data_IF_382305143225
#
_entry.id   IF_382305143225
#
_cell.length_a   1.000
_cell.length_b   1.000
_cell.length_c   1.000
_cell.angle_alpha   90.00
_cell.angle_beta   90.00
_cell.angle_gamma   90.00
#
_symmetry.space_group_name_H-M   'P 1'
#
loop_
_entity.id
_entity.type
_entity.pdbx_description
1 polymer ?
#
# COMPACT_ATOMS: atom_id res chain seq x y z
N UNK A 1 4.84 6.11 -22.62
CA UNK A 1 3.77 7.18 -21.58
C UNK A 1 4.76 7.54 -20.46
N UNK A 2 5.92 7.42 -20.30
CA UNK A 2 6.56 8.47 -19.05
C UNK A 2 7.15 9.58 -20.00
N UNK A 3 7.38 10.38 -21.17
CA UNK A 3 7.77 11.21 -21.35
C UNK A 3 6.97 12.38 -21.18
N UNK A 4 5.51 12.14 -21.13
CA UNK A 4 4.41 13.71 -20.91
C UNK A 4 4.58 13.71 -19.10
N UNK A 5 4.88 12.83 -18.01
CA UNK A 5 5.33 13.05 -16.79
C UNK A 5 6.88 14.21 -17.09
N UNK A 6 7.62 13.99 -17.29
CA UNK A 6 8.89 14.41 -17.32
C UNK A 6 8.84 16.18 -18.30
N UNK A 7 7.55 16.10 -18.89
CA UNK A 7 7.89 17.52 -19.64
C UNK A 7 6.93 18.32 -18.69
N UNK A 8 6.35 18.19 -18.08
CA UNK A 8 5.23 18.72 -17.35
C UNK A 8 6.24 19.08 -15.66
N UNK A 9 7.10 18.09 -15.20
CA UNK A 9 7.98 18.94 -14.10
C UNK A 9 9.03 20.14 -14.83
N UNK A 10 9.86 19.52 -15.88
CA UNK A 10 10.57 20.51 -16.38
C UNK A 10 9.82 21.71 -16.05
N UNK A 11 8.85 21.78 -17.10
CA UNK A 11 7.85 23.11 -17.17
C UNK A 11 7.52 24.08 -16.11
N UNK A 12 7.19 23.02 -14.73
CA UNK A 12 6.93 23.39 -13.77
C UNK A 12 8.21 24.28 -13.14
N UNK A 13 9.59 23.33 -13.05
CA UNK A 13 10.62 24.07 -12.45
C UNK A 13 11.34 25.25 -13.48
N UNK A 14 10.96 25.44 -14.88
CA UNK A 14 11.32 26.14 -15.74
C UNK A 14 10.24 27.52 -14.77
N UNK A 15 9.09 27.29 -14.56
CA UNK A 15 7.99 28.34 -14.42
C UNK A 15 8.12 28.75 -13.35
N UNK A 16 9.07 28.34 -12.56
CA UNK A 16 9.22 28.52 -10.70
C UNK A 16 11.08 29.58 -10.52
N UNK A 17 11.80 29.48 -11.67
CA UNK A 17 12.95 29.66 -11.26
C UNK A 17 12.83 30.97 -10.95
N UNK A 18 11.96 32.12 -11.09
CA UNK A 18 12.13 33.50 -10.58
C UNK A 18 10.83 33.53 -9.62
N UNK A 19 10.30 32.81 -8.88
CA UNK A 19 9.06 32.99 -8.27
C UNK A 19 9.93 32.94 -6.63
N UNK A 20 9.45 33.30 -5.96
CA UNK A 20 9.27 33.27 -4.11
C UNK A 20 8.71 31.80 -3.91
N UNK A 21 9.28 31.34 -2.76
CA UNK A 21 10.01 29.69 -2.40
C UNK A 21 8.24 29.45 -1.95
N UNK A 22 7.00 30.06 -1.44
CA UNK A 22 5.69 29.75 -1.70
C UNK A 22 5.02 29.27 -2.79
N UNK A 23 5.43 29.99 -3.86
CA UNK A 23 4.79 30.38 -5.28
C UNK A 23 5.35 28.80 -5.86
N UNK A 24 6.53 28.47 -5.79
CA UNK A 24 7.55 27.43 -6.07
C UNK A 24 7.14 26.30 -5.37
N UNK A 25 6.38 26.31 -4.00
CA UNK A 25 5.65 25.15 -3.56
C UNK A 25 4.27 24.74 -4.22
N UNK A 26 3.70 25.85 -4.36
CA UNK A 26 2.59 25.65 -4.51
C UNK A 26 2.25 24.94 -6.06
N UNK A 27 3.14 25.30 -6.95
CA UNK A 27 3.10 24.76 -8.40
C UNK A 27 3.70 23.61 -8.06
N UNK A 28 4.79 23.11 -7.81
CA UNK A 28 4.89 21.48 -7.09
C UNK A 28 4.03 20.52 -6.47
N UNK A 29 3.26 21.17 -5.80
CA UNK A 29 2.27 20.97 -5.22
C UNK A 29 1.01 20.46 -6.43
N UNK A 30 0.50 21.53 -7.27
CA UNK A 30 -0.52 21.52 -7.74
C UNK A 30 -0.12 20.67 -8.85
N UNK A 31 1.43 20.24 -8.94
CA UNK A 31 1.63 18.84 -10.40
C UNK A 31 1.46 17.51 -9.59
N UNK A 32 1.14 17.89 -8.20
CA UNK A 32 1.58 16.27 -7.30
C UNK A 32 -0.39 16.39 -7.20
N UNK A 33 -1.33 17.65 -7.07
CA UNK A 33 -2.48 17.51 -6.88
C UNK A 33 -3.23 17.68 -7.72
N UNK A 34 -3.14 18.45 -8.97
CA UNK A 34 -3.90 18.32 -10.34
C UNK A 34 -5.00 17.21 -10.51
N UNK A 35 -6.05 17.41 -10.50
CA UNK A 35 -7.56 17.00 -11.47
C UNK A 35 -7.24 15.10 -10.87
N UNK A 36 -8.40 15.24 -10.13
CA UNK A 36 -9.22 13.68 -10.02
C UNK A 36 -8.63 12.84 -10.30
N UNK A 37 -8.14 11.92 -9.26
CA UNK A 37 -7.61 10.22 -9.77
C UNK A 37 -8.70 10.14 -9.83
N UNK A 38 -8.49 9.46 -11.27
CA UNK A 38 -9.32 8.62 -12.09
C UNK A 38 -9.81 6.81 -11.49
N UNK A 39 -8.84 6.84 -10.91
CA UNK A 39 -8.14 5.66 -10.26
C UNK A 39 -8.81 5.49 -8.64
N UNK A 40 -9.67 4.13 -8.81
CA UNK A 40 -9.93 2.99 -7.79
C UNK A 40 -9.40 2.96 -6.80
N UNK A 41 -9.47 3.44 -5.23
CA UNK A 41 -9.02 2.51 -4.00
C UNK A 41 -9.79 0.94 -3.98
N UNK A 42 -8.68 0.15 -4.17
CA UNK A 42 -9.07 -0.99 -4.39
C UNK A 42 -8.41 -1.82 -3.23
N UNK A 43 -9.08 -2.14 -2.48
CA UNK A 43 -8.27 -3.22 -1.21
C UNK A 43 -8.51 -4.74 -1.49
N UNK A 44 -7.30 -5.72 -1.70
CA UNK A 44 -7.35 -7.04 -1.76
C UNK A 44 -7.31 -8.00 -0.46
N UNK A 45 -8.43 -8.51 0.65
CA UNK A 45 -8.42 -9.24 1.58
C UNK A 45 -7.81 -10.63 1.21
N UNK A 46 -6.83 -10.98 1.66
CA UNK A 46 -7.02 -12.55 0.71
C UNK A 46 -5.76 -13.56 2.05
N UNK A 47 -5.59 -14.55 1.60
CA UNK A 47 -5.08 -15.32 2.42
C UNK A 47 -3.56 -15.49 2.41
N UNK A 48 -3.49 -15.29 0.83
CA UNK A 48 -2.37 -15.60 0.13
C UNK A 48 -1.34 -14.53 -0.52
N UNK A 49 0.01 -14.24 -0.46
CA UNK A 49 0.37 -13.14 -1.80
C UNK A 49 2.08 -13.89 -1.60
N UNK A 50 1.83 -13.97 -3.29
CA UNK A 50 3.76 -14.21 -3.51
C UNK A 50 4.56 -13.00 -3.49
N UNK A 51 5.71 -13.20 -3.10
CA UNK A 51 6.24 -14.27 -2.54
C UNK A 51 6.67 -14.99 -0.96
N UNK A 52 5.58 -13.86 0.00
CA UNK A 52 5.98 -13.94 1.31
C UNK A 52 5.04 -15.13 2.02
N UNK A 53 4.03 -15.28 1.94
CA UNK A 53 3.10 -16.47 1.70
C UNK A 53 2.18 -16.82 0.59
N UNK A 54 2.59 -17.66 0.48
CA UNK A 54 2.27 -18.64 -0.74
C UNK A 54 2.31 -20.07 -0.56
N UNK A 55 1.03 -20.95 -0.64
CA UNK A 55 1.04 -22.06 -0.58
C UNK A 55 0.53 -22.87 -2.44
N UNK A 56 -0.22 -21.73 -2.82
CA UNK A 56 -0.76 -21.76 -3.92
C UNK A 56 -0.70 -20.69 -5.29
N UNK A 57 -1.21 -21.25 -6.30
CA UNK A 57 -1.67 -20.07 -7.33
C UNK A 57 -2.44 -18.87 -6.92
N UNK A 58 -2.85 -18.81 -6.02
CA UNK A 58 -3.83 -17.34 -5.18
C UNK A 58 -2.49 -16.08 -5.14
N UNK A 59 -1.53 -16.80 -4.38
CA UNK A 59 -0.43 -15.74 -4.02
C UNK A 59 0.23 -14.74 -5.21
N UNK A 60 0.23 -16.01 -6.45
CA UNK A 60 0.70 -15.10 -7.42
C UNK A 60 -0.34 -14.24 -8.42
N UNK A 61 -1.48 -14.55 -7.95
CA UNK A 61 -3.15 -13.37 -8.65
C UNK A 61 -3.07 -12.68 -7.63
N UNK A 62 -2.87 -12.55 -6.44
CA UNK A 62 -3.07 -11.97 -6.13
C UNK A 62 -1.66 -10.48 -5.91
N UNK A 63 -0.57 -10.35 -6.16
CA UNK A 63 0.47 -9.65 -6.50
C UNK A 63 0.49 -9.48 -7.88
N UNK A 64 0.44 -10.12 -8.82
CA UNK A 64 0.02 -9.70 -10.27
C UNK A 64 -0.96 -9.19 -10.82
N UNK A 65 -2.03 -8.85 -9.96
CA UNK A 65 -3.44 -8.20 -10.22
C UNK A 65 -2.90 -7.31 -9.90
N UNK A 66 -2.73 -6.91 -8.48
CA UNK A 66 -2.35 -5.42 -7.65
C UNK A 66 -1.39 -4.70 -8.72
N UNK A 67 -0.23 -5.35 -9.09
CA UNK A 67 0.64 -4.89 -9.94
C UNK A 67 0.04 -4.11 -10.89
N UNK A 68 -0.77 -4.73 -11.50
CA UNK A 68 -1.38 -4.61 -12.92
C UNK A 68 -2.49 -3.30 -12.60
N UNK A 69 -3.17 -3.35 -11.34
CA UNK A 69 -4.03 -2.04 -10.96
C UNK A 69 -3.63 -0.85 -11.25
N UNK A 70 -2.11 -1.20 -10.05
CA UNK A 70 -1.61 -0.12 -9.87
C UNK A 70 -0.82 0.40 -10.81
N UNK A 71 -0.38 -0.58 -11.96
CA UNK A 71 -0.32 0.03 -13.32
C UNK A 71 -1.48 1.19 -14.09
N UNK A 72 -2.29 0.73 -13.72
CA UNK A 72 -3.40 1.26 -14.45
C UNK A 72 -3.99 2.36 -13.57
N UNK A 73 -3.12 3.08 -12.73
CA UNK A 73 -3.20 4.32 -11.85
C UNK A 73 -4.14 4.23 -10.62
N UNK A 74 -4.68 2.70 -10.62
CA UNK A 74 -5.27 2.35 -8.67
C UNK A 74 -4.64 2.61 -8.03
N UNK A 75 -5.08 2.85 -6.91
CA UNK A 75 -4.57 2.95 -5.49
C UNK A 75 -4.96 1.09 -5.05
N UNK A 76 -3.32 0.45 -4.76
CA UNK A 76 -4.27 -0.96 -4.29
C UNK A 76 -3.40 -1.27 -3.08
N UNK A 77 -4.00 -1.81 -2.04
CA UNK A 77 -3.63 -2.16 -1.12
C UNK A 77 -4.15 -3.28 -0.73
N UNK A 78 -3.06 -4.32 0.14
CA UNK A 78 -3.49 -5.88 0.09
C UNK A 78 -3.46 -5.75 1.97
N UNK A 79 -4.53 -6.72 2.59
CA UNK A 79 -4.62 -7.15 3.88
C UNK A 79 -4.37 -8.66 4.23
N UNK A 80 -3.54 -9.15 4.60
CA UNK A 80 -3.07 -10.44 5.19
C UNK A 80 -2.93 -10.63 6.50
N UNK A 81 -3.37 -11.82 6.48
CA UNK A 81 -2.69 -12.51 7.84
C UNK A 81 -1.59 -12.73 8.22
N UNK A 82 -0.80 -12.12 9.47
CA UNK A 82 0.54 -12.02 9.92
C UNK A 82 0.72 -13.96 10.68
N UNK A 83 1.12 -14.52 9.16
CA UNK A 83 1.61 -16.23 9.37
C UNK A 83 2.62 -16.26 10.00
N UNK A 84 3.57 -17.12 10.50
CA UNK A 84 4.50 -17.60 11.36
C UNK A 84 5.45 -17.88 10.02
N UNK A 85 4.64 -18.14 8.77
CA UNK A 85 5.96 -18.67 7.68
C UNK A 85 5.62 -17.68 6.44
N UNK A 86 5.49 -16.32 6.99
CA UNK A 86 6.27 -15.12 6.53
C UNK A 86 7.54 -14.82 6.22
N UNK A 87 7.84 -14.87 4.68
CA UNK A 87 9.26 -14.42 4.82
C UNK A 87 9.49 -12.66 4.63
N UNK A 88 9.82 -12.47 6.30
CA UNK A 88 10.42 -11.24 6.37
C UNK A 88 11.31 -10.45 5.51
N UNK A 89 12.49 -11.26 5.06
CA UNK A 89 13.28 -10.98 4.62
C UNK A 89 12.78 -10.01 3.01
N UNK A 90 11.73 -10.54 2.43
CA UNK A 90 10.94 -10.00 1.11
C UNK A 90 10.48 -8.75 1.21
N UNK A 91 9.60 -8.45 2.57
CA UNK A 91 8.89 -7.19 2.74
C UNK A 91 9.58 -6.17 3.26
N UNK A 92 9.55 -4.59 2.42
CA UNK A 92 10.32 -3.56 3.37
C UNK A 92 9.72 -2.54 4.37
N UNK A 93 10.30 -2.32 4.48
CA UNK A 93 9.78 -0.87 5.42
C UNK A 93 8.77 -1.59 6.59
N UNK A 94 9.07 -2.85 6.73
CA UNK A 94 7.71 -3.43 7.78
C UNK A 94 7.82 -2.99 9.35
N UNK A 95 6.94 -2.41 9.78
CA UNK A 95 6.45 -1.66 10.74
C UNK A 95 5.41 -1.72 11.37
N UNK A 96 5.43 -2.19 12.76
CA UNK A 96 3.83 -2.20 13.58
C UNK A 96 3.33 -0.45 13.56
N UNK A 97 1.85 -0.60 13.06
CA UNK A 97 1.05 0.85 13.39
C UNK A 97 0.46 0.79 14.71
N UNK A 98 0.39 2.23 15.34
CA UNK A 98 0.27 2.56 16.67
C UNK A 98 -1.45 2.76 16.74
N UNK A 99 -1.98 1.67 15.77
CA UNK A 99 -3.66 1.60 15.93
C UNK A 99 -4.09 0.46 17.13
N UNK A 100 -5.15 0.72 17.53
CA UNK A 100 -5.97 0.03 18.25
C UNK A 100 -6.93 -0.51 17.32
N UNK A 101 -6.75 -1.87 17.20
CA UNK A 101 -7.80 -2.18 16.23
C UNK A 101 -8.54 -3.74 16.85
N UNK A 102 -9.35 -3.86 17.18
CA UNK A 102 -10.68 -5.17 17.74
C UNK A 102 -11.36 -5.59 16.40
N UNK A 103 -11.11 -7.22 16.83
CA UNK A 103 -12.18 -8.13 16.10
C UNK A 103 -12.83 -8.46 17.08
N UNK A 104 -14.23 -8.57 17.22
CA UNK A 104 -15.33 -9.74 17.49
C UNK A 104 -15.35 -11.05 17.00
N UNK A 105 -15.23 -11.70 18.76
CA UNK A 105 -15.39 -13.63 18.35
C UNK A 105 -15.84 -14.00 19.78
N UNK A 106 -16.98 -14.61 19.88
CA UNK A 106 -17.96 -15.40 20.36
C UNK A 106 -18.21 -14.55 21.68
N UNK A 107 -18.83 -13.25 21.54
CA UNK A 107 -19.42 -12.30 22.66
C UNK A 107 -17.63 -11.54 23.01
N UNK A 108 -16.82 -11.70 22.55
CA UNK A 108 -15.53 -10.82 23.27
C UNK A 108 -14.32 -9.94 21.99
N UNK A 109 -14.34 -8.61 22.40
CA UNK A 109 -13.81 -7.99 21.47
C UNK A 109 -12.27 -8.70 21.94
N UNK A 110 -11.61 -9.06 20.82
CA UNK A 110 -9.91 -9.19 20.55
C UNK A 110 -9.33 -7.95 20.35
N UNK A 111 -7.93 -7.24 20.85
CA UNK A 111 -7.21 -6.88 20.24
C UNK A 111 -6.20 -7.20 19.14
N UNK A 112 -5.75 -6.62 18.10
CA UNK A 112 -5.15 -7.01 16.74
C UNK A 112 -4.06 -5.71 16.66
N UNK A 113 -2.87 -6.44 16.53
CA UNK A 113 -1.62 -5.44 16.03
C UNK A 113 -0.99 -5.59 14.64
N UNK A 114 -1.57 -4.39 13.58
CA UNK A 114 -1.55 -4.06 12.38
C UNK A 114 0.00 -3.51 12.24
N UNK A 115 0.43 -4.13 11.36
CA UNK A 115 1.68 -4.04 10.22
C UNK A 115 1.21 -3.78 9.27
N UNK A 116 2.78 -2.65 8.72
CA UNK A 116 2.18 -2.12 7.10
C UNK A 116 4.16 -2.31 6.91
N UNK A 117 4.07 -3.36 5.59
CA UNK A 117 5.55 -2.97 4.66
C UNK A 117 5.25 -2.85 3.15
N UNK A 118 6.06 -2.87 2.46
CA UNK A 118 5.67 -3.34 1.53
C UNK A 118 6.34 -4.41 0.22
N UNK A 119 5.79 -4.92 -0.42
CA UNK A 119 6.10 -6.14 -1.34
C UNK A 119 5.84 -6.43 -2.78
N UNK A 120 6.97 -6.42 -3.22
CA UNK A 120 6.93 -6.40 -5.12
C UNK A 120 6.71 -4.90 -5.64
N UNK A 121 6.47 -3.93 -4.86
CA UNK A 121 5.90 -2.24 -4.75
C UNK A 121 4.59 -2.45 -4.16
N UNK A 122 3.93 -2.71 -3.46
CA UNK A 122 2.49 -3.08 -3.22
C UNK A 122 2.54 -2.69 -1.49
N UNK A 123 1.46 -2.07 -1.08
CA UNK A 123 1.48 -1.66 0.50
C UNK A 123 0.64 -2.87 0.66
N UNK A 124 0.97 -3.49 2.56
CA UNK A 124 0.39 -4.68 2.59
C UNK A 124 0.54 -4.17 3.91
N UNK A 125 -0.77 -4.70 4.39
CA UNK A 125 -0.96 -4.53 6.04
C UNK A 125 -0.98 -6.21 6.49
N UNK A 126 -0.62 -6.25 7.45
CA UNK A 126 -0.61 -7.36 8.59
C UNK A 126 -1.48 -7.62 9.37
N UNK A 127 -2.16 -8.30 9.39
CA UNK A 127 -3.45 -8.56 10.91
C UNK A 127 -2.68 -9.57 11.38
N UNK A 128 -1.98 -9.38 13.05
CA UNK A 128 -1.51 -9.98 14.04
C UNK A 128 -2.50 -10.41 15.22
N UNK A 129 -3.40 -11.96 15.42
CA UNK A 129 -4.32 -11.26 16.39
C UNK A 129 -3.47 -11.63 17.48
N UNK A 130 -4.48 -11.10 18.84
CA UNK A 130 -4.07 -11.72 20.02
C UNK A 130 -5.20 -12.32 20.41
N UNK A 131 -5.87 -13.21 20.18
CA UNK A 131 -7.06 -13.96 20.50
C UNK A 131 -6.58 -15.32 21.03
N UNK A 132 -7.05 -15.76 22.30
CA UNK A 132 -6.05 -16.68 22.61
C UNK A 132 -5.63 -18.10 21.65
N UNK A 133 -6.67 -18.20 20.96
CA UNK A 133 -6.75 -19.50 20.06
C UNK A 133 -5.62 -19.56 18.64
N UNK A 134 -4.54 -18.15 19.07
CA UNK A 134 -3.84 -17.66 17.81
C UNK A 134 -4.13 -18.22 16.34
N UNK A 135 -5.05 -17.56 15.96
CA UNK A 135 -6.17 -17.23 14.77
C UNK A 135 -5.10 -17.43 13.80
N UNK A 136 -4.89 -18.13 12.64
CA UNK A 136 -4.13 -17.43 11.49
C UNK A 136 -2.40 -18.57 11.88
#
# INVERSE_FOLDING_TARGET
>A
MAWKKDSRIRDAYLACESKGEHERLTTFLKLTYTSTRLGLNIIHIATEMAPVAKVGGLGDVITGLGKALQRKGHLVEIVLPKYDCIQYDLITDLKALDVVVESYFDGQLFRNKIWVGTIEGLPVYFIEPHHPAKFF
#
